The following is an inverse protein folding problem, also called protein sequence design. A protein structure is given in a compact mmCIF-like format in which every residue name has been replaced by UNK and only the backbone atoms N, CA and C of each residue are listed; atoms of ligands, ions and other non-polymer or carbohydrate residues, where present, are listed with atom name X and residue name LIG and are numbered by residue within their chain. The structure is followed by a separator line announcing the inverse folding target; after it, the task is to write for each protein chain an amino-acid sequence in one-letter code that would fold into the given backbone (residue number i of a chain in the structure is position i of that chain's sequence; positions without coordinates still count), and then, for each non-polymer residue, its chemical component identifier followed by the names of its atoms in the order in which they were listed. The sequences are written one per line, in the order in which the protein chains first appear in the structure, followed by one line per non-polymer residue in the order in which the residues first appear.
data_IF_312948772740
#
_entry.id   IF_312948772740
#
_cell.length_a   1.000
_cell.length_b   1.000
_cell.length_c   1.000
_cell.angle_alpha   90.00
_cell.angle_beta   90.00
_cell.angle_gamma   90.00
#
_symmetry.space_group_name_H-M   'P 1'
#
loop_
_entity.id
_entity.type
_entity.pdbx_description
1 polymer ?
#
# COMPACT_ATOMS: atom_id res chain seq x y z
N UNK A 1 44.57 45.67 5.93
CA UNK A 1 43.04 45.35 6.24
C UNK A 1 42.18 44.45 5.07
N UNK A 2 42.33 43.16 5.29
CA UNK A 2 41.49 42.09 4.49
C UNK A 2 40.22 42.25 5.64
N UNK A 3 39.25 42.21 4.62
CA UNK A 3 37.86 42.35 5.24
C UNK A 3 37.47 41.18 4.76
N UNK A 4 37.58 39.86 6.29
CA UNK A 4 36.41 38.93 6.35
C UNK A 4 35.27 38.80 5.70
N UNK A 5 34.92 38.50 4.69
CA UNK A 5 33.11 38.41 4.67
C UNK A 5 32.98 36.98 5.19
N UNK A 6 32.01 37.25 6.36
CA UNK A 6 31.63 36.04 6.84
C UNK A 6 30.38 35.57 6.07
N UNK A 7 30.67 34.52 5.20
CA UNK A 7 29.10 33.77 4.66
C UNK A 7 28.87 33.09 5.19
N UNK A 8 27.67 33.27 6.08
CA UNK A 8 26.48 32.44 6.94
C UNK A 8 26.43 31.69 5.67
N UNK A 9 26.29 30.43 6.22
CA UNK A 9 25.73 29.01 5.33
C UNK A 9 24.22 29.39 6.05
N UNK A 10 22.97 29.36 4.95
CA UNK A 10 21.88 29.18 5.78
C UNK A 10 21.52 27.67 6.39
N UNK A 11 20.90 27.66 7.16
CA UNK A 11 20.60 26.77 8.25
C UNK A 11 19.36 26.15 7.44
N UNK A 12 19.59 25.04 6.40
CA UNK A 12 18.02 24.73 5.75
C UNK A 12 17.23 24.19 6.87
N UNK A 13 16.17 24.40 6.80
CA UNK A 13 15.46 24.42 7.67
C UNK A 13 15.10 22.57 7.82
N UNK A 14 14.94 22.18 9.05
CA UNK A 14 15.01 20.75 9.40
C UNK A 14 13.83 20.34 8.67
N UNK A 15 12.20 20.99 8.62
CA UNK A 15 10.90 20.53 8.11
C UNK A 15 11.52 20.28 7.26
N UNK A 16 12.18 21.10 6.33
CA UNK A 16 12.31 20.92 4.67
C UNK A 16 12.91 19.43 3.80
N UNK A 17 13.97 18.95 5.25
CA UNK A 17 14.60 17.79 4.97
C UNK A 17 13.72 16.53 5.32
N UNK A 18 12.65 16.40 6.26
CA UNK A 18 11.86 15.36 6.32
C UNK A 18 10.80 15.45 5.26
N UNK A 19 10.08 16.50 4.54
CA UNK A 19 9.54 16.43 3.00
C UNK A 19 9.80 16.00 1.87
N UNK A 20 11.44 15.52 2.09
CA UNK A 20 12.02 15.64 1.19
C UNK A 20 12.39 14.26 1.24
N UNK A 21 12.66 13.79 2.51
CA UNK A 21 12.77 11.81 2.48
C UNK A 21 11.89 10.94 2.74
N UNK A 22 10.04 11.84 3.04
CA UNK A 22 9.06 10.91 3.43
C UNK A 22 9.06 9.45 2.40
N UNK A 23 9.14 8.56 2.93
CA UNK A 23 8.39 7.80 2.27
C UNK A 23 7.47 7.34 2.05
N UNK A 24 6.76 7.00 0.99
CA UNK A 24 5.33 7.06 0.76
C UNK A 24 4.14 6.19 1.45
N UNK A 25 2.99 6.36 2.30
CA UNK A 25 2.58 5.57 2.90
C UNK A 25 2.55 3.68 2.07
N UNK A 26 2.29 3.71 1.11
CA UNK A 26 1.60 2.46 0.15
C UNK A 26 3.41 1.78 -0.04
N UNK A 27 4.58 2.39 0.56
CA UNK A 27 5.88 1.44 0.63
C UNK A 27 6.15 0.99 2.14
N UNK A 28 5.08 1.61 2.96
CA UNK A 28 6.00 1.71 4.19
C UNK A 28 4.99 -0.17 5.03
N UNK A 29 5.55 -1.06 5.74
CA UNK A 29 5.04 -1.84 6.67
C UNK A 29 3.84 -0.74 7.41
N UNK A 30 2.45 -1.55 7.19
CA UNK A 30 1.48 -1.09 8.15
C UNK A 30 1.47 -2.06 9.01
N UNK A 31 1.65 -1.44 10.59
CA UNK A 31 1.52 -2.36 11.89
C UNK A 31 0.44 -1.52 12.15
N UNK A 32 -0.96 -2.38 12.59
CA UNK A 32 -2.12 -1.88 13.45
C UNK A 32 -2.08 -2.48 14.82
N UNK A 33 -2.58 -1.23 15.31
CA UNK A 33 -2.87 -1.66 16.84
C UNK A 33 -4.05 -1.63 17.42
N UNK A 34 -3.98 -3.20 17.72
CA UNK A 34 -5.80 -3.64 18.07
C UNK A 34 -5.36 -3.60 19.81
N UNK A 35 -6.98 -3.87 20.51
CA UNK A 35 -6.92 -4.26 21.91
C UNK A 35 -8.15 -3.20 22.54
N UNK A 36 -8.14 -3.42 23.67
CA UNK A 36 -9.22 -2.29 24.52
C UNK A 36 -8.22 -1.23 24.63
N UNK A 37 -10.09 -0.11 24.87
CA UNK A 37 -9.51 0.96 25.28
C UNK A 37 -8.61 1.26 26.57
N UNK A 38 -7.65 2.01 26.73
CA UNK A 38 -6.88 2.42 27.84
C UNK A 38 -5.89 0.99 28.01
N UNK A 39 -5.39 0.26 27.22
CA UNK A 39 -4.81 -0.74 27.39
C UNK A 39 -3.08 -0.54 27.02
N UNK A 40 -2.97 0.88 26.39
CA UNK A 40 -2.17 1.41 26.40
C UNK A 40 -1.38 1.48 25.03
N UNK A 41 -2.11 1.25 24.07
CA UNK A 41 -1.60 1.14 22.32
C UNK A 41 -0.88 2.26 22.30
N UNK A 42 -1.26 3.64 21.94
CA UNK A 42 -0.31 4.83 21.87
C UNK A 42 0.38 4.69 22.66
N UNK A 43 1.06 4.81 24.10
CA UNK A 43 2.14 4.56 24.99
C UNK A 43 2.67 3.74 24.62
N UNK A 44 2.49 2.16 23.87
CA UNK A 44 3.61 1.52 23.12
C UNK A 44 4.28 2.03 22.11
N UNK A 45 3.71 2.79 21.18
CA UNK A 45 4.01 3.16 20.36
C UNK A 45 4.83 4.27 20.30
N UNK A 46 4.72 5.11 21.42
CA UNK A 46 5.28 6.24 21.94
C UNK A 46 6.50 5.84 22.41
N UNK A 47 6.46 4.95 22.96
CA UNK A 47 8.22 4.15 23.70
C UNK A 47 8.82 3.61 22.80
N UNK A 48 8.50 2.55 22.03
CA UNK A 48 9.14 2.49 20.89
C UNK A 48 9.30 3.26 19.49
N UNK A 49 9.04 4.38 19.68
CA UNK A 49 8.98 5.48 18.68
C UNK A 49 10.33 6.52 19.63
N UNK A 50 11.24 6.13 21.03
CA UNK A 50 11.92 6.97 21.79
C UNK A 50 12.59 5.85 21.65
N UNK A 51 13.34 4.58 21.36
CA UNK A 51 14.18 3.76 20.55
C UNK A 51 15.61 4.48 20.40
N UNK A 52 16.76 4.22 20.04
CA UNK A 52 17.72 4.78 19.80
C UNK A 52 17.88 3.95 18.19
N UNK A 53 17.30 3.52 17.72
CA UNK A 53 17.08 2.50 16.16
C UNK A 53 15.85 3.07 15.47
N UNK A 54 14.98 3.91 16.61
CA UNK A 54 13.75 4.73 15.69
C UNK A 54 14.22 6.11 15.13
N UNK A 55 13.48 6.58 14.33
CA UNK A 55 13.57 8.23 13.72
C UNK A 55 11.94 8.47 13.20
N UNK A 56 11.25 9.42 14.12
CA UNK A 56 9.94 9.67 13.81
C UNK A 56 9.90 10.39 12.69
N UNK A 57 8.70 10.62 12.05
CA UNK A 57 7.91 11.45 11.55
C UNK A 57 6.62 11.39 11.74
N UNK A 58 6.53 12.81 12.34
CA UNK A 58 5.05 13.12 12.80
C UNK A 58 4.33 13.57 11.62
N UNK A 59 3.42 12.85 11.46
CA UNK A 59 2.17 13.34 10.33
C UNK A 59 1.06 13.25 10.77
N UNK A 60 0.24 15.14 11.09
CA UNK A 60 -0.96 15.47 11.85
C UNK A 60 -2.05 14.45 10.96
N UNK A 61 -2.78 13.93 11.58
CA UNK A 61 -3.91 13.52 11.11
C UNK A 61 -5.27 14.04 11.83
N UNK A 62 -6.57 14.36 11.02
CA UNK A 62 -7.61 14.87 11.56
C UNK A 62 -8.08 14.20 12.41
N UNK A 63 -9.27 14.72 13.07
CA UNK A 63 -9.63 14.03 14.34
C UNK A 63 -10.52 12.93 14.32
N UNK A 64 -10.97 12.57 13.39
CA UNK A 64 -12.21 11.53 13.14
C UNK A 64 -11.09 10.04 12.34
N UNK A 65 -10.06 10.33 11.70
CA UNK A 65 -9.12 9.13 11.30
C UNK A 65 -8.00 8.52 12.23
N UNK A 66 -7.98 7.36 11.90
CA UNK A 66 -6.75 6.24 13.08
C UNK A 66 -5.98 7.74 13.02
N UNK A 67 -4.98 7.05 14.27
CA UNK A 67 -4.34 8.07 14.68
C UNK A 67 -3.04 7.14 13.65
N UNK A 68 -2.54 7.90 12.74
CA UNK A 68 -1.63 7.16 11.96
C UNK A 68 0.26 7.82 12.03
N UNK A 69 0.90 7.03 12.57
CA UNK A 69 2.41 7.39 13.34
C UNK A 69 3.58 7.00 12.14
N UNK A 70 3.98 7.71 11.20
CA UNK A 70 5.43 7.00 10.46
C UNK A 70 6.71 7.06 11.65
N UNK A 71 7.63 5.77 11.02
CA UNK A 71 8.93 5.81 11.99
C UNK A 71 9.88 5.14 11.29
N UNK A 72 11.17 4.48 11.41
CA UNK A 72 11.45 3.51 10.93
C UNK A 72 12.22 2.97 11.87
N UNK A 73 12.11 1.42 11.58
CA UNK A 73 12.45 0.72 12.51
C UNK A 73 13.58 0.04 11.62
N UNK A 74 14.91 -0.26 12.03
CA UNK A 74 15.76 -1.06 11.72
C UNK A 74 16.00 -2.06 12.30
N UNK A 75 15.77 -3.41 11.43
CA UNK A 75 16.08 -3.73 10.05
C UNK A 75 14.45 -3.31 9.06
N UNK A 76 13.60 -3.42 9.67
CA UNK A 76 12.31 -3.34 8.76
C UNK A 76 12.17 -2.02 7.83
N UNK A 77 13.19 -1.23 7.96
CA UNK A 77 12.69 0.26 7.53
C UNK A 77 11.60 0.71 8.08
N UNK A 78 11.33 1.87 6.80
CA UNK A 78 9.96 2.33 7.36
C UNK A 78 8.19 1.80 7.29
N UNK A 79 8.27 1.94 8.74
CA UNK A 79 6.77 1.16 9.35
C UNK A 79 5.73 2.74 9.27
N UNK A 80 4.31 2.14 9.51
CA UNK A 80 3.16 3.18 9.80
C UNK A 80 2.48 2.42 10.54
N UNK A 81 2.59 3.03 11.81
CA UNK A 81 1.53 2.66 13.26
C UNK A 81 0.27 3.03 12.88
N UNK A 82 -0.77 1.98 12.41
CA UNK A 82 -2.61 2.67 12.53
C UNK A 82 -3.09 2.77 14.32
N UNK A 83 -3.51 3.45 14.65
CA UNK A 83 -3.93 3.31 16.00
C UNK A 83 -5.37 3.12 15.57
N UNK A 84 -5.59 1.85 15.61
CA UNK A 84 -7.50 1.45 16.12
C UNK A 84 -8.17 1.88 17.25
N UNK A 85 -9.26 2.84 17.09
CA UNK A 85 -10.17 3.15 18.64
C UNK A 85 -10.05 1.73 19.04
N UNK A 86 -10.41 2.11 20.75
CA UNK A 86 -10.16 0.59 21.27
C UNK A 86 -11.49 0.29 21.30
N UNK A 87 -12.11 -0.76 21.33
CA UNK A 87 -12.85 -1.93 21.59
C UNK A 87 -13.53 -1.20 23.32
N UNK A 88 -14.59 -0.77 23.14
CA UNK A 88 -15.04 -0.56 24.57
C UNK A 88 -16.27 -1.90 24.56
N UNK A 89 -16.37 -2.10 25.88
CA UNK A 89 -17.23 -3.22 26.87
C UNK A 89 -18.70 -2.51 26.66
N UNK A 90 -19.24 -1.36 26.62
CA UNK A 90 -20.50 -0.81 26.98
C UNK A 90 -20.85 -0.46 25.76
N UNK A 91 -21.72 -1.33 24.45
CA UNK A 91 -22.73 -0.54 23.50
C UNK A 91 -23.52 -1.26 22.75
N UNK A 92 -24.36 -2.28 22.57
CA UNK A 92 -24.14 -3.58 21.26
C UNK A 92 -24.64 -2.73 20.01
N UNK A 93 -25.16 -1.20 20.00
CA UNK A 93 -25.44 -0.57 18.34
C UNK A 93 -24.00 -0.18 18.21
N UNK A 94 -23.00 0.27 18.90
CA UNK A 94 -21.89 1.07 18.96
C UNK A 94 -20.58 0.12 18.88
N UNK A 95 -21.03 -1.48 19.26
CA UNK A 95 -20.20 -2.46 18.97
C UNK A 95 -19.99 -3.06 17.63
N UNK A 96 -21.21 -3.00 16.80
CA UNK A 96 -21.16 -3.73 15.74
C UNK A 96 -20.41 -2.72 14.49
N UNK A 97 -20.68 -1.44 14.63
CA UNK A 97 -20.03 0.34 13.66
C UNK A 97 -18.36 -0.26 13.80
N UNK A 98 -18.00 -0.62 15.39
CA UNK A 98 -16.56 -0.72 15.68
C UNK A 98 -16.07 -1.75 15.03
N UNK A 99 -16.86 -2.78 15.29
CA UNK A 99 -16.36 -4.41 14.53
C UNK A 99 -15.72 -4.53 13.28
N UNK A 100 -16.99 -3.54 12.37
CA UNK A 100 -16.56 -3.25 11.02
C UNK A 100 -15.58 -2.70 11.07
N UNK A 101 -15.27 -1.73 11.71
CA UNK A 101 -14.25 -0.42 11.20
C UNK A 101 -12.88 -1.41 11.50
N UNK A 102 -12.74 -2.00 13.08
CA UNK A 102 -11.74 -2.93 12.86
C UNK A 102 -11.19 -3.92 12.34
N UNK A 103 -12.44 -4.31 11.66
CA UNK A 103 -11.67 -5.32 10.48
C UNK A 103 -11.77 -4.17 8.81
N UNK A 104 -12.34 -3.18 8.77
CA UNK A 104 -11.59 -2.73 7.64
C UNK A 104 -10.27 -2.35 8.26
N UNK A 105 -9.48 -1.83 9.03
CA UNK A 105 -8.82 -1.23 9.80
C UNK A 105 -7.25 -2.81 9.78
N UNK A 106 -8.40 -3.88 10.29
CA UNK A 106 -7.06 -5.24 9.83
C UNK A 106 -6.92 -5.47 8.52
N UNK A 107 -7.37 -5.54 7.47
CA UNK A 107 -7.60 -5.48 6.36
C UNK A 107 -6.20 -4.73 5.45
N UNK A 108 -6.18 -3.74 5.96
CA UNK A 108 -4.78 -2.71 5.39
C UNK A 108 -3.57 -2.76 6.16
N UNK A 109 -3.35 -3.61 7.12
CA UNK A 109 -2.24 -4.34 7.89
C UNK A 109 -1.48 -5.06 7.51
N UNK A 110 0.00 -5.06 7.79
CA UNK A 110 0.49 -5.78 6.90
C UNK A 110 1.31 -6.72 8.54
N UNK A 111 0.94 -6.13 9.55
CA UNK A 111 1.28 -6.98 11.20
C UNK A 111 0.36 -6.34 11.92
N UNK A 112 -0.26 -7.19 12.88
CA UNK A 112 -0.83 -6.38 14.07
C UNK A 112 0.01 -6.29 15.37
N UNK A 113 -0.43 -5.04 16.75
CA UNK A 113 0.07 -5.69 17.70
C UNK A 113 -1.22 -5.59 18.64
N UNK A 114 -1.74 -6.61 19.32
CA UNK A 114 -2.54 -6.78 19.95
C UNK A 114 -2.04 -6.73 21.31
N UNK A 115 -2.60 -5.51 22.17
CA UNK A 115 -2.40 -4.67 23.31
C UNK A 115 -3.48 -4.83 24.06
N UNK A 116 -2.77 -5.92 24.94
CA UNK A 116 -3.77 -6.08 26.54
C UNK A 116 -3.40 -5.48 27.97
N UNK A 117 -3.86 -4.82 28.93
CA UNK A 117 -3.58 -4.61 30.20
C UNK A 117 -3.10 -6.26 30.96
N UNK A 118 -1.70 -5.99 31.28
CA UNK A 118 -1.42 -7.42 32.36
C UNK A 118 -1.92 -7.72 33.31
N UNK A 119 -2.69 -9.15 33.24
CA UNK A 119 -3.96 -10.19 34.09
C UNK A 119 -4.73 -9.74 33.73
N UNK A 120 -5.24 -9.24 32.39
CA UNK A 120 -6.73 -9.02 31.92
C UNK A 120 -6.81 -9.65 30.21
N UNK A 121 -6.47 -10.56 30.17
CA UNK A 121 -6.57 -11.91 28.91
C UNK A 121 -7.94 -11.93 28.80
N UNK A 122 -8.60 -11.61 28.46
CA UNK A 122 -10.38 -12.33 28.40
C UNK A 122 -10.38 -12.63 26.77
N UNK A 123 -11.99 -12.71 26.54
CA UNK A 123 -12.91 -13.06 25.56
C UNK A 123 -12.52 -11.88 23.95
N UNK A 124 -12.01 -11.11 24.49
CA UNK A 124 -12.22 -10.05 23.62
C UNK A 124 -10.56 -10.31 22.80
N UNK A 125 -9.62 -10.17 23.82
CA UNK A 125 -8.35 -9.93 23.14
C UNK A 125 -8.14 -11.87 22.32
N UNK A 126 -8.92 -12.72 22.70
CA UNK A 126 -8.99 -14.10 22.48
C UNK A 126 -9.76 -14.24 20.50
N UNK A 127 -10.73 -13.61 20.33
CA UNK A 127 -11.37 -13.20 19.72
C UNK A 127 -11.33 -11.93 18.53
N UNK A 128 -10.05 -10.85 18.45
CA UNK A 128 -9.38 -10.34 18.17
C UNK A 128 -8.47 -10.98 17.37
N UNK A 129 -7.31 -12.05 18.35
CA UNK A 129 -6.47 -13.10 18.06
C UNK A 129 -7.14 -14.16 16.77
N UNK A 130 -8.05 -14.30 16.83
CA UNK A 130 -8.98 -14.98 15.94
C UNK A 130 -9.43 -14.43 15.12
N UNK A 131 -9.91 -13.53 14.77
CA UNK A 131 -9.83 -12.63 13.44
C UNK A 131 -8.74 -11.87 13.28
N UNK A 132 -7.43 -11.84 13.52
CA UNK A 132 -6.35 -11.44 12.67
C UNK A 132 -5.49 -12.82 12.09
N UNK A 133 -5.82 -13.87 13.02
CA UNK A 133 -5.39 -15.16 11.84
C UNK A 133 -6.47 -15.80 11.12
N UNK A 134 -7.21 -15.78 11.15
CA UNK A 134 -8.75 -15.64 10.15
C UNK A 134 -8.33 -15.05 8.65
N UNK A 135 -8.18 -13.58 9.44
CA UNK A 135 -7.21 -12.80 8.04
C UNK A 135 -6.22 -12.57 7.64
N UNK A 136 -5.29 -14.01 8.11
CA UNK A 136 -3.99 -14.33 8.05
C UNK A 136 -2.88 -12.91 7.90
N UNK A 137 -3.24 -12.40 9.42
CA UNK A 137 -2.59 -11.54 9.93
C UNK A 137 -1.42 -11.87 10.94
N UNK A 138 0.03 -11.67 10.65
CA UNK A 138 0.69 -12.02 11.85
C UNK A 138 0.79 -10.98 13.13
N UNK A 139 0.39 -11.80 14.25
CA UNK A 139 -0.16 -10.78 15.42
C UNK A 139 1.44 -11.16 16.37
N UNK A 140 1.89 -9.61 16.98
CA UNK A 140 2.74 -9.95 18.23
C UNK A 140 1.75 -9.28 19.44
N UNK A 141 1.42 -10.39 20.24
CA UNK A 141 0.87 -9.94 21.53
C UNK A 141 1.35 -9.35 22.51
N UNK A 142 0.69 -8.22 23.18
CA UNK A 142 1.90 -7.31 24.01
C UNK A 142 0.82 -7.19 25.33
N UNK A 143 1.33 -7.62 26.30
CA UNK A 143 0.95 -7.48 27.90
C UNK A 143 1.86 -6.37 27.98
N UNK A 144 1.06 -5.44 28.38
CA UNK A 144 1.10 -3.74 28.89
C UNK A 144 1.12 -3.20 30.29
N UNK A 145 1.58 -2.82 30.95
CA UNK A 145 1.62 -2.14 32.05
C UNK A 145 2.07 -3.35 33.68
N UNK A 146 2.94 -3.93 33.08
CA UNK A 146 3.77 -4.49 33.68
C UNK A 146 4.42 -3.97 35.49
N UNK A 147 4.70 -2.59 34.96
CA UNK A 147 4.32 -2.07 36.37
C UNK A 147 3.33 -1.83 37.45
N UNK A 148 2.88 -1.75 37.02
CA UNK A 148 1.56 -1.82 38.18
C UNK A 148 1.12 -3.00 38.94
N UNK A 149 1.43 -3.97 37.94
CA UNK A 149 1.57 -5.75 38.56
C UNK A 149 2.25 -6.12 39.84
N UNK A 150 1.69 -5.18 41.20
CA UNK A 150 2.66 -5.48 42.03
C UNK A 150 3.29 -7.00 42.42
N UNK A 151 4.16 -7.22 43.33
CA UNK A 151 4.45 -8.28 43.63
C UNK A 151 3.75 -9.42 44.26
N UNK A 152 2.05 -8.96 44.22
CA UNK A 152 1.26 -9.64 44.94
C UNK A 152 0.06 -10.26 44.31
N UNK A 153 -0.09 -9.57 42.76
CA UNK A 153 -1.30 -10.11 41.69
C UNK A 153 -0.80 -11.23 41.61
N UNK A 154 -0.72 -12.74 42.59
CA UNK A 154 -1.17 -14.15 42.23
C UNK A 154 -2.32 -14.39 43.23
N UNK A 155 -3.56 -14.04 42.79
CA UNK A 155 -4.62 -14.73 43.23
C UNK A 155 -5.55 -13.63 44.44
N UNK A 156 -6.18 -12.69 44.43
CA UNK A 156 -7.40 -13.51 44.77
C UNK A 156 -8.17 -12.48 44.57
N UNK A 157 -9.82 -13.05 44.52
CA UNK A 157 -10.90 -12.24 44.04
C UNK A 157 -11.48 -11.55 43.43
N UNK A 158 -11.51 -11.38 42.17
CA UNK A 158 -12.37 -11.01 40.84
C UNK A 158 -12.50 -11.79 39.78
N UNK A 159 -12.95 -12.90 39.37
CA UNK A 159 -14.08 -13.54 38.51
C UNK A 159 -13.78 -14.94 38.67
N UNK A 160 -14.82 -15.65 39.30
CA UNK A 160 -14.39 -16.84 39.57
C UNK A 160 -15.37 -17.93 37.91
N UNK A 161 -14.76 -17.20 37.34
CA UNK A 161 -15.44 -17.86 35.58
C UNK A 161 -13.71 -18.72 34.83
N UNK A 162 -12.91 -18.78 35.61
CA UNK A 162 -11.30 -20.10 35.90
C UNK A 162 -10.78 -19.61 34.33
N UNK A 163 -10.71 -18.27 34.17
CA UNK A 163 -9.64 -18.07 32.77
C UNK A 163 -8.72 -16.85 32.71
N UNK A 164 -8.73 -15.97 33.56
CA UNK A 164 -7.63 -14.79 33.66
C UNK A 164 -6.06 -15.45 34.06
N UNK A 165 -5.53 -16.08 32.79
CA UNK A 165 -4.49 -16.47 32.61
C UNK A 165 -3.68 -15.65 31.13
N UNK A 166 -2.66 -14.84 31.50
CA UNK A 166 -2.07 -14.08 30.96
C UNK A 166 -1.74 -15.13 29.38
N UNK A 167 -1.70 -14.50 28.41
CA UNK A 167 -0.83 -15.30 26.93
C UNK A 167 0.03 -15.38 27.21
N UNK A 168 0.42 -16.68 27.51
CA UNK A 168 2.18 -17.30 27.65
C UNK A 168 2.87 -16.90 26.82
N UNK A 169 3.03 -16.30 25.71
CA UNK A 169 3.28 -15.82 24.17
C UNK A 169 3.41 -14.40 24.66
N UNK A 170 3.12 -13.99 25.15
CA UNK A 170 3.17 -12.33 24.78
C UNK A 170 4.23 -11.68 25.37
N UNK A 171 4.30 -10.36 24.63
CA UNK A 171 5.57 -9.66 25.06
C UNK A 171 5.18 -8.96 26.33
N UNK A 172 6.02 -8.82 27.67
CA UNK A 172 5.78 -8.02 29.14
C UNK A 172 6.37 -6.99 28.45
N UNK A 173 6.06 -5.71 28.25
CA UNK A 173 5.86 -4.37 28.43
C UNK A 173 5.53 -3.15 29.48
N UNK A 174 6.65 -2.52 29.58
CA UNK A 174 5.65 -1.21 30.49
C UNK A 174 6.05 -0.33 29.21
N UNK A 175 5.27 0.31 28.76
CA UNK A 175 4.98 1.52 28.21
C UNK A 175 5.73 2.74 28.93
N UNK A 176 4.93 3.06 30.18
CA UNK A 176 5.81 3.94 30.93
C UNK A 176 7.54 4.33 31.47
N UNK A 177 7.62 2.74 31.96
CA UNK A 177 8.84 2.56 32.51
C UNK A 177 9.46 2.29 31.30
N UNK A 178 9.60 1.78 29.95
CA UNK A 178 10.06 2.12 29.03
C UNK A 178 10.83 -0.15 28.83
N UNK A 179 10.33 -0.45 30.03
CA UNK A 179 10.76 -2.04 30.24
C UNK A 179 10.36 -2.70 28.79
N UNK A 180 11.22 -3.82 28.00
CA UNK A 180 10.83 -4.76 27.62
C UNK A 180 10.61 -4.25 26.22
N UNK A 181 10.98 -2.74 25.91
CA UNK A 181 10.77 -2.21 24.60
C UNK A 181 12.03 -2.74 23.52
N UNK A 182 13.02 -3.60 23.79
CA UNK A 182 13.82 -4.36 23.01
C UNK A 182 13.31 -5.22 22.29
N UNK A 183 12.54 -6.32 23.58
CA UNK A 183 11.93 -7.57 23.35
C UNK A 183 10.91 -7.21 22.29
N UNK A 184 9.95 -6.47 22.43
CA UNK A 184 9.09 -5.87 21.50
C UNK A 184 9.13 -5.67 20.41
N UNK A 185 10.56 -5.04 19.84
CA UNK A 185 11.47 -4.20 19.07
C UNK A 185 11.78 -5.72 18.51
N UNK A 186 12.58 -6.87 19.03
CA UNK A 186 12.53 -7.93 18.45
C UNK A 186 11.43 -8.83 18.09
N UNK A 187 10.84 -8.82 18.81
CA UNK A 187 8.92 -9.60 18.34
C UNK A 187 8.61 -9.47 17.39
N UNK A 188 8.67 -8.15 17.22
CA UNK A 188 8.07 -7.22 15.73
C UNK A 188 8.60 -7.64 14.62
N UNK A 189 10.08 -7.66 14.07
CA UNK A 189 11.17 -8.36 13.77
C UNK A 189 10.60 -9.45 13.19
N UNK A 190 10.78 -10.79 14.22
CA UNK A 190 10.58 -12.38 13.74
C UNK A 190 9.29 -12.19 13.80
N UNK A 191 8.26 -11.72 13.49
CA UNK A 191 6.92 -11.63 13.30
C UNK A 191 6.57 -10.97 12.17
N UNK A 192 7.46 -9.82 11.53
CA UNK A 192 7.47 -9.86 9.98
C UNK A 192 7.67 -10.61 8.90
N UNK A 193 6.79 -11.22 7.97
CA UNK A 193 6.53 -11.93 6.72
C UNK A 193 7.81 -11.62 6.03
N UNK A 194 8.85 -12.68 5.59
CA UNK A 194 10.12 -12.29 4.58
C UNK A 194 9.70 -11.66 3.80
N UNK A 195 8.24 -11.70 3.19
CA UNK A 195 7.85 -10.99 1.96
C UNK A 195 7.78 -9.47 1.99
N UNK A 196 7.82 -8.72 3.68
CA UNK A 196 7.83 -7.43 3.90
C UNK A 196 8.92 -7.58 3.96
N UNK A 197 10.46 -7.82 4.52
CA UNK A 197 11.51 -7.82 3.74
C UNK A 197 12.53 -7.32 2.89
N UNK A 198 11.54 -8.23 2.13
CA UNK A 198 12.28 -7.63 0.28
C UNK A 198 11.24 -7.44 -0.20
N UNK A 199 11.16 -5.73 -1.06
CA UNK A 199 10.69 -5.45 -2.00
C UNK A 199 10.43 -6.17 -3.58
N UNK A 200 9.36 -6.71 -3.69
CA UNK A 200 8.97 -7.47 -4.77
C UNK A 200 10.00 -6.56 -6.09
N UNK A 201 10.49 -7.10 -6.65
CA UNK A 201 10.84 -6.42 -7.80
C UNK A 201 10.28 -5.92 -9.07
N UNK A 202 10.04 -4.70 -8.96
CA UNK A 202 9.07 -3.60 -9.84
C UNK A 202 9.01 -4.49 -11.30
N UNK A 203 10.91 -4.12 -12.20
CA UNK A 203 11.19 -4.11 -13.72
C UNK A 203 12.48 -5.05 -13.63
N UNK A 204 13.40 -4.81 -12.34
CA UNK A 204 14.83 -5.44 -12.71
C UNK A 204 15.25 -6.60 -12.98
N UNK A 205 14.29 -7.40 -12.59
CA UNK A 205 14.48 -8.90 -12.92
C UNK A 205 13.95 -9.29 -14.56
N UNK A 206 13.18 -7.85 -15.08
CA UNK A 206 12.45 -7.90 -16.75
C UNK A 206 13.92 -7.97 -17.75
N UNK A 207 14.74 -7.12 -16.70
CA UNK A 207 16.11 -6.82 -18.11
C UNK A 207 17.53 -7.60 -17.19
N UNK A 208 18.70 -6.77 -17.67
CA UNK A 208 20.04 -7.66 -17.24
C UNK A 208 21.06 -6.39 -16.78
N UNK A 209 21.84 -6.48 -15.63
CA UNK A 209 22.78 -4.97 -15.19
C UNK A 209 23.22 -4.54 -16.71
N UNK A 210 23.24 -3.45 -16.79
CA UNK A 210 23.97 -3.25 -18.02
C UNK A 210 22.86 -2.69 -19.17
N UNK A 211 21.75 -3.02 -19.14
CA UNK A 211 20.79 -3.22 -20.11
C UNK A 211 20.20 -1.86 -20.14
N UNK A 212 20.09 -0.94 -21.60
CA UNK A 212 19.42 0.22 -21.30
C UNK A 212 17.73 0.41 -21.47
N UNK A 213 16.84 0.55 -20.51
CA UNK A 213 15.69 0.75 -20.53
C UNK A 213 15.25 2.43 -20.38
N UNK A 214 14.19 2.42 -21.55
CA UNK A 214 13.55 3.35 -21.48
C UNK A 214 12.10 3.87 -21.37
N UNK A 215 12.73 4.46 -20.21
CA UNK A 215 11.37 5.01 -19.14
C UNK A 215 10.42 6.35 -20.18
N UNK A 216 9.17 5.83 -20.52
CA UNK A 216 8.26 7.58 -21.52
C UNK A 216 7.45 8.25 -20.16
N UNK A 217 8.09 9.69 -19.56
CA UNK A 217 7.34 9.98 -18.90
C UNK A 217 6.45 11.48 -19.69
N UNK A 218 5.21 11.35 -19.92
CA UNK A 218 4.51 12.59 -20.46
C UNK A 218 4.70 13.46 -19.38
N UNK A 219 4.36 14.77 -19.80
CA UNK A 219 4.49 16.13 -19.33
C UNK A 219 2.67 16.02 -19.00
N UNK A 220 2.14 15.55 -17.88
CA UNK A 220 0.99 15.31 -16.69
C UNK A 220 0.81 16.91 -16.60
N UNK A 221 -0.27 16.77 -16.46
CA UNK A 221 -0.78 18.36 -15.88
C UNK A 221 -1.19 18.06 -14.07
N UNK A 222 -1.30 16.80 -13.80
CA UNK A 222 -2.02 16.05 -12.73
C UNK A 222 -0.73 15.47 -11.81
N UNK A 223 0.50 15.22 -12.78
CA UNK A 223 1.57 15.62 -11.62
C UNK A 223 2.20 16.58 -10.72
N UNK A 224 2.35 16.50 -9.61
CA UNK A 224 2.71 17.59 -8.83
C UNK A 224 4.20 18.21 -9.40
N UNK A 225 3.87 19.39 -9.62
CA UNK A 225 4.94 20.32 -10.08
C UNK A 225 6.22 20.53 -9.63
N UNK A 226 7.26 19.93 -10.80
CA UNK A 226 8.56 19.85 -10.55
C UNK A 226 9.12 18.02 -9.63
N UNK A 227 8.43 17.30 -10.38
CA UNK A 227 8.06 15.71 -9.65
C UNK A 227 7.47 14.86 -10.56
N UNK A 228 7.83 13.66 -10.70
CA UNK A 228 7.99 12.53 -11.21
C UNK A 228 6.66 11.70 -10.18
N UNK A 229 5.59 11.19 -10.86
CA UNK A 229 4.76 10.33 -10.20
C UNK A 229 5.59 9.36 -9.77
N UNK A 230 5.09 8.61 -8.63
CA UNK A 230 5.20 7.65 -7.92
C UNK A 230 5.91 6.52 -8.22
N UNK A 231 4.75 5.66 -9.39
CA UNK A 231 5.30 4.69 -9.84
C UNK A 231 6.41 4.90 -11.27
N UNK A 232 6.52 5.82 -11.65
CA UNK A 232 7.64 6.14 -12.46
C UNK A 232 9.50 6.46 -11.43
N UNK A 233 9.08 7.09 -10.29
CA UNK A 233 10.27 7.06 -9.96
C UNK A 233 10.48 5.66 -9.11
N UNK A 234 9.70 4.86 -8.59
CA UNK A 234 10.10 3.51 -8.08
C UNK A 234 10.79 2.73 -8.91
N UNK A 235 10.59 2.53 -10.54
CA UNK A 235 10.37 1.86 -11.25
C UNK A 235 12.17 2.09 -12.03
N UNK A 236 12.28 4.03 -11.93
CA UNK A 236 13.81 4.02 -12.27
C UNK A 236 14.72 3.84 -11.43
N UNK A 237 14.07 3.49 -9.71
CA UNK A 237 15.31 3.52 -8.78
C UNK A 237 14.99 1.52 -8.42
N UNK A 238 14.20 1.02 -8.99
CA UNK A 238 14.33 -0.24 -8.96
C UNK A 238 15.44 -1.14 -9.91
N UNK A 239 14.98 -0.85 -11.32
CA UNK A 239 16.45 -0.44 -12.79
C UNK A 239 17.81 -0.27 -12.17
N UNK A 240 17.91 0.53 -11.24
CA UNK A 240 18.93 1.28 -11.07
C UNK A 240 19.56 0.08 -10.17
N UNK A 241 18.78 0.11 -8.64
CA UNK A 241 19.18 -1.13 -7.79
C UNK A 241 19.55 -2.33 -8.84
N UNK A 242 19.11 -2.94 -9.94
CA UNK A 242 19.06 -3.89 -10.75
C UNK A 242 20.62 -4.00 -11.31
N UNK A 243 20.76 -2.56 -11.94
CA UNK A 243 22.54 -2.25 -12.56
C UNK A 243 21.80 -2.28 -13.62
N UNK A 244 20.53 -1.84 -14.09
CA UNK A 244 20.41 -1.46 -15.80
C UNK A 244 20.62 -0.03 -15.76
N UNK A 245 20.30 0.26 -17.25
CA UNK A 245 20.74 2.21 -17.37
C UNK A 245 19.11 2.99 -17.57
N UNK A 246 18.52 3.27 -16.82
CA UNK A 246 17.04 3.90 -17.20
C UNK A 246 17.11 5.08 -17.92
N UNK A 247 16.66 5.47 -18.74
CA UNK A 247 16.77 6.54 -20.05
C UNK A 247 15.37 7.25 -19.94
N UNK A 248 15.57 8.29 -19.06
CA UNK A 248 13.72 9.45 -18.94
C UNK A 248 13.60 9.75 -19.70
N UNK A 249 12.92 9.92 -20.83
CA UNK A 249 11.95 10.60 -22.06
C UNK A 249 11.04 11.08 -21.91
N UNK A 250 10.56 12.34 -22.36
CA UNK A 250 9.19 12.74 -22.71
C UNK A 250 8.52 11.81 -23.97
N UNK A 251 7.16 11.81 -24.10
CA UNK A 251 6.73 10.98 -25.06
C UNK A 251 7.21 11.71 -26.39
N UNK A 252 7.04 13.09 -26.67
CA UNK A 252 7.59 13.76 -27.68
C UNK A 252 8.92 13.95 -28.08
N UNK A 253 9.54 12.81 -27.51
CA UNK A 253 11.29 12.73 -27.25
C UNK A 253 11.35 11.48 -27.87
N UNK A 254 10.56 10.70 -27.65
CA UNK A 254 10.56 9.23 -27.77
C UNK A 254 11.02 8.75 -28.80
N UNK A 255 11.15 8.95 -29.93
CA UNK A 255 11.77 8.78 -31.05
C UNK A 255 12.93 9.09 -32.17
N UNK A 256 13.13 10.46 -31.07
CA UNK A 256 14.55 11.36 -31.17
C UNK A 256 15.63 10.28 -30.36
N UNK A 257 15.16 9.51 -29.05
CA UNK A 257 15.70 8.90 -27.89
C UNK A 257 16.09 7.47 -28.34
N UNK A 258 15.16 7.03 -29.36
CA UNK A 258 15.81 5.77 -29.72
C UNK A 258 16.53 5.47 -30.37
N UNK A 259 16.03 7.06 -31.78
CA UNK A 259 17.61 6.85 -32.61
C UNK A 259 18.86 7.10 -32.15
N UNK A 260 18.98 7.34 -30.90
CA UNK A 260 20.72 7.84 -30.12
C UNK A 260 21.53 6.63 -29.73
N UNK A 261 20.33 5.82 -29.52
CA UNK A 261 20.85 4.72 -28.60
C UNK A 261 21.68 3.78 -29.88
N UNK A 262 22.75 3.13 -29.54
CA UNK A 262 23.85 2.29 -29.88
C UNK A 262 22.84 0.54 -30.53
N UNK A 263 22.40 0.35 -29.99
CA UNK A 263 21.73 -0.54 -29.69
C UNK A 263 20.05 -0.34 -28.95
N UNK A 264 19.11 -1.32 -29.78
CA UNK A 264 17.53 -1.14 -28.91
C UNK A 264 17.56 -1.39 -27.44
N UNK A 265 16.76 -0.19 -26.70
CA UNK A 265 16.78 -1.19 -25.74
C UNK A 265 15.74 -2.43 -25.04
N UNK A 266 16.40 -2.66 -24.10
CA UNK A 266 15.78 -4.01 -23.97
C UNK A 266 14.30 -3.80 -23.45
N UNK A 267 13.95 -2.73 -22.30
CA UNK A 267 12.32 -3.06 -22.67
C UNK A 267 12.02 -1.08 -22.46
N UNK A 268 10.84 -0.97 -22.83
CA UNK A 268 10.70 0.50 -23.39
C UNK A 268 9.20 0.48 -21.70
N UNK A 269 9.07 0.87 -21.18
CA UNK A 269 8.23 1.51 -19.79
C UNK A 269 7.48 2.56 -20.40
N UNK A 270 6.12 2.69 -20.12
CA UNK A 270 5.42 3.97 -20.33
C UNK A 270 4.40 4.38 -19.64
N UNK A 271 3.85 5.49 -19.95
CA UNK A 271 2.43 6.02 -19.14
C UNK A 271 1.08 5.52 -19.94
N UNK A 272 -0.07 5.43 -19.46
CA UNK A 272 -1.49 4.40 -20.16
C UNK A 272 -1.62 5.42 -20.61
N UNK A 273 -1.17 6.85 -20.26
CA UNK A 273 -1.78 7.41 -21.16
C UNK A 273 -1.56 7.87 -22.71
N UNK A 274 -0.53 7.46 -22.79
CA UNK A 274 0.77 7.53 -24.05
C UNK A 274 0.37 6.39 -24.75
N UNK A 275 0.02 5.67 -23.98
CA UNK A 275 0.14 3.81 -24.56
C UNK A 275 0.11 3.47 -25.82
N UNK A 276 -0.97 3.92 -26.83
CA UNK A 276 -0.53 4.12 -28.28
C UNK A 276 0.32 4.21 -29.17
N UNK A 277 0.09 5.91 -28.74
CA UNK A 277 1.52 6.98 -29.50
C UNK A 277 2.84 6.01 -29.03
N UNK A 278 2.90 5.53 -28.21
CA UNK A 278 4.49 4.68 -27.91
C UNK A 278 4.50 3.49 -28.30
N UNK A 279 3.18 2.77 -28.69
CA UNK A 279 3.28 1.24 -29.37
C UNK A 279 3.61 1.79 -30.95
N UNK A 280 3.39 2.82 -31.42
CA UNK A 280 3.63 3.44 -32.85
C UNK A 280 4.88 3.59 -33.08
N UNK A 281 5.51 3.83 -32.12
CA UNK A 281 6.99 4.59 -32.36
C UNK A 281 7.90 3.71 -31.88
N UNK A 282 7.96 2.41 -30.76
CA UNK A 282 8.83 1.43 -30.43
C UNK A 282 8.30 0.37 -31.17
N UNK A 283 9.39 0.32 -32.10
CA UNK A 283 9.60 -1.42 -32.97
C UNK A 283 9.05 -2.38 -32.37
N UNK A 284 8.47 -3.58 -33.27
CA UNK A 284 7.48 -4.58 -32.31
C UNK A 284 8.35 -5.23 -31.56
N UNK A 285 9.45 -5.90 -32.05
CA UNK A 285 10.61 -6.87 -31.25
C UNK A 285 11.36 -6.26 -30.02
N UNK A 286 10.81 -4.86 -29.80
CA UNK A 286 11.07 -4.33 -28.47
C UNK A 286 10.29 -4.37 -27.39
N UNK A 287 10.75 -5.04 -26.57
CA UNK A 287 9.62 -5.16 -25.17
C UNK A 287 8.94 -3.84 -25.44
N UNK A 288 7.63 -4.05 -24.34
CA UNK A 288 6.91 -2.78 -24.23
C UNK A 288 5.82 -2.55 -23.01
N UNK A 289 5.81 -2.77 -22.09
CA UNK A 289 5.13 -2.77 -21.01
C UNK A 289 4.84 -0.98 -20.50
N UNK A 290 4.16 -1.08 -19.51
CA UNK A 290 3.22 0.16 -18.86
C UNK A 290 3.57 0.38 -17.15
N UNK A 291 3.73 1.40 -16.89
CA UNK A 291 3.97 1.64 -15.30
C UNK A 291 2.84 1.07 -14.41
N UNK A 292 1.56 1.29 -15.56
CA UNK A 292 0.61 0.60 -14.42
C UNK A 292 0.26 -0.89 -14.43
N UNK A 293 1.03 -1.41 -15.16
CA UNK A 293 1.25 -3.01 -15.22
C UNK A 293 2.17 -3.36 -14.15
N UNK A 294 3.18 -2.57 -14.80
CA UNK A 294 4.44 -3.16 -13.45
C UNK A 294 3.86 -2.78 -12.14
N UNK A 295 2.91 -1.57 -11.70
CA UNK A 295 2.58 -1.77 -10.31
C UNK A 295 1.35 -2.58 -10.19
N UNK A 296 0.60 -2.94 -11.02
CA UNK A 296 -0.06 -3.96 -10.66
C UNK A 296 0.64 -5.80 -10.35
N UNK A 297 1.78 -6.19 -11.13
CA UNK A 297 2.47 -6.91 -10.38
C UNK A 297 3.00 -6.90 -8.81
N UNK A 298 3.33 -5.59 -9.02
CA UNK A 298 4.36 -5.29 -7.47
C UNK A 298 3.30 -5.38 -6.00
N UNK A 299 2.09 -5.10 -6.51
CA UNK A 299 0.92 -4.93 -5.67
C UNK A 299 -0.05 -5.53 -5.81
N UNK A 300 -0.43 -6.54 -6.36
CA UNK A 300 -1.38 -7.02 -6.69
C UNK A 300 -0.94 -8.18 -7.51
N UNK A 301 -1.84 -9.07 -7.73
CA UNK A 301 -2.09 -10.33 -8.79
C UNK A 301 -1.76 -9.97 -10.13
N UNK A 302 -0.65 -9.99 -11.08
CA UNK A 302 -0.96 -9.67 -12.57
C UNK A 302 -1.72 -10.63 -12.92
N UNK A 303 -1.88 -11.58 -12.36
CA UNK A 303 -2.48 -13.05 -13.29
C UNK A 303 -3.69 -13.10 -12.93
N UNK A 304 -4.62 -12.69 -11.97
CA UNK A 304 -5.51 -12.32 -11.94
C UNK A 304 -6.47 -11.12 -12.41
N UNK A 305 -5.10 -10.07 -13.06
CA UNK A 305 -5.71 -9.08 -13.12
C UNK A 305 -5.75 -9.03 -14.88
N UNK A 306 -5.18 -9.90 -15.28
CA UNK A 306 -4.82 -9.83 -17.05
C UNK A 306 -5.97 -10.95 -17.35
N UNK A 307 -6.29 -12.05 -16.92
CA UNK A 307 -7.45 -12.62 -16.43
C UNK A 307 -8.97 -11.95 -16.88
N UNK A 308 -9.07 -11.36 -16.31
CA UNK A 308 -10.05 -9.87 -15.97
C UNK A 308 -10.10 -9.82 -17.70
N UNK A 309 -9.19 -9.18 -17.97
CA UNK A 309 -9.42 -9.03 -19.96
C UNK A 309 -10.47 -9.53 -20.64
N UNK A 310 -10.13 -10.73 -20.23
CA UNK A 310 -11.44 -11.64 -21.02
C UNK A 310 -12.78 -11.39 -20.42
N UNK A 311 -12.97 -11.17 -19.60
CA UNK A 311 -14.20 -11.02 -18.58
C UNK A 311 -14.75 -9.70 -19.23
N UNK A 312 -13.78 -8.56 -19.21
CA UNK A 312 -14.16 -7.41 -20.18
C UNK A 312 -14.65 -7.58 -21.84
N UNK A 313 -13.46 -8.52 -22.11
CA UNK A 313 -14.09 -8.16 -23.44
C UNK A 313 -15.77 -9.14 -24.02
N UNK A 314 -16.44 -10.08 -22.78
CA UNK A 314 -17.42 -10.60 -22.98
C UNK A 314 -18.84 -9.68 -22.37
N UNK A 315 -18.06 -8.57 -21.62
CA UNK A 315 -19.62 -7.96 -21.04
C UNK A 315 -20.42 -7.34 -21.91
N UNK A 316 -21.58 -7.13 -21.61
CA UNK A 316 -22.86 -7.07 -22.79
C UNK A 316 -22.85 -5.32 -22.14
N UNK A 317 -24.38 -5.01 -23.08
CA UNK A 317 -24.80 -3.59 -22.74
C UNK A 317 -24.63 -3.30 -21.67
N UNK A 318 -25.47 -4.15 -20.79
CA UNK A 318 -26.22 -3.85 -19.56
C UNK A 318 -25.43 -3.91 -18.53
N UNK A 319 -23.83 -4.27 -18.63
CA UNK A 319 -22.73 -4.33 -17.62
C UNK A 319 -22.92 -3.60 -16.59
N UNK A 320 -22.76 -3.90 -15.02
CA UNK A 320 -22.19 -3.33 -14.11
C UNK A 320 -20.87 -3.30 -13.73
N UNK A 321 -20.30 -2.05 -13.94
CA UNK A 321 -19.02 -1.84 -13.51
C UNK A 321 -18.45 -1.14 -11.98
N UNK A 322 -17.61 -1.22 -11.44
CA UNK A 322 -17.58 -0.80 -10.22
C UNK A 322 -15.80 -0.21 -10.75
N UNK A 323 -15.43 1.09 -10.92
CA UNK A 323 -14.10 1.39 -11.18
C UNK A 323 -13.49 2.70 -9.51
N UNK A 324 -12.13 1.53 -8.78
CA UNK A 324 -12.14 1.50 -7.88
C UNK A 324 -10.40 2.30 -8.04
N UNK A 325 -10.19 3.46 -7.21
CA UNK A 325 -9.46 4.32 -6.96
C UNK A 325 -8.96 4.19 -5.71
N UNK A 326 -7.66 4.51 -5.55
CA UNK A 326 -6.64 4.21 -4.12
C UNK A 326 -6.64 5.60 -3.46
N UNK A 327 -6.23 6.73 -4.46
CA UNK A 327 -6.38 7.89 -4.12
C UNK A 327 -7.39 8.58 -3.88
N UNK A 328 -7.21 9.94 -3.21
CA UNK A 328 -8.50 10.63 -3.05
C UNK A 328 -8.20 11.97 -3.76
N UNK A 329 -7.47 12.23 -4.77
CA UNK A 329 -7.30 13.36 -5.47
C UNK A 329 -8.64 13.74 -6.38
N UNK A 330 -8.35 15.54 -6.30
CA UNK A 330 -9.55 15.92 -7.20
C UNK A 330 -9.53 15.44 -8.12
N UNK A 331 -10.29 14.88 -9.22
CA UNK A 331 -10.45 14.94 -10.47
C UNK A 331 -10.03 16.02 -11.46
N UNK A 332 -9.55 15.96 -12.26
CA UNK A 332 -9.61 17.30 -13.15
C UNK A 332 -10.15 16.78 -14.46
N UNK A 333 -9.96 18.04 -15.38
CA UNK A 333 -10.88 17.49 -16.64
C UNK A 333 -10.40 16.34 -17.51
N UNK A 334 -9.83 15.72 -17.47
CA UNK A 334 -9.41 14.30 -18.14
C UNK A 334 -8.83 13.46 -17.40
N UNK A 335 -9.08 13.08 -16.39
CA UNK A 335 -9.03 12.09 -15.28
C UNK A 335 -9.05 11.11 -15.78
N UNK A 336 -8.03 9.65 -15.26
CA UNK A 336 -8.34 8.27 -16.22
C UNK A 336 -9.36 7.49 -15.53
N UNK A 337 -9.89 7.44 -14.62
CA UNK A 337 -11.01 6.77 -14.16
C UNK A 337 -12.15 7.07 -14.16
N UNK A 338 -12.46 8.53 -14.05
CA UNK A 338 -13.95 9.13 -13.66
C UNK A 338 -14.18 10.24 -15.44
N UNK A 339 -13.25 9.94 -16.37
CA UNK A 339 -13.43 10.39 -17.51
C UNK A 339 -13.06 9.47 -18.84
N UNK A 340 -11.66 9.32 -18.78
CA UNK A 340 -11.17 7.68 -19.93
C UNK A 340 -11.38 6.93 -19.91
N UNK A 341 -11.69 6.06 -18.90
CA UNK A 341 -11.93 4.12 -19.00
C UNK A 341 -13.73 4.49 -18.96
N UNK A 342 -14.76 5.49 -18.69
CA UNK A 342 -15.94 5.69 -18.96
C UNK A 342 -16.52 5.71 -20.47
N UNK A 343 -15.32 6.89 -20.62
CA UNK A 343 -15.99 6.88 -22.46
C UNK A 343 -15.43 6.13 -23.08
N UNK A 344 -14.57 5.07 -22.98
CA UNK A 344 -14.34 3.83 -23.51
C UNK A 344 -15.05 2.28 -23.51
N UNK A 345 -15.37 2.40 -22.15
CA UNK A 345 -16.34 1.39 -21.52
C UNK A 345 -17.37 1.89 -22.55
N UNK A 346 -18.05 3.09 -22.66
CA UNK A 346 -19.60 3.30 -23.35
C UNK A 346 -19.02 3.44 -24.53
N UNK A 347 -18.22 3.86 -25.29
CA UNK A 347 -18.02 3.91 -26.50
C UNK A 347 -17.91 2.07 -27.24
N UNK A 348 -16.81 0.87 -26.15
CA UNK A 348 -17.02 -0.28 -26.86
C UNK A 348 -18.31 -1.49 -25.76
N UNK A 349 -19.07 -1.15 -24.81
CA UNK A 349 -20.21 -1.77 -24.77
C UNK A 349 -21.57 -1.26 -25.28
N UNK A 350 -21.48 0.00 -25.14
CA UNK A 350 -22.85 0.95 -24.84
C UNK A 350 -22.75 1.56 -24.17
N UNK A 351 -24.29 2.53 -24.43
CA UNK A 351 -24.45 3.09 -23.80
C UNK A 351 -25.25 2.91 -22.24
N UNK A 352 -25.75 1.43 -22.37
CA UNK A 352 -26.48 1.09 -21.38
C UNK A 352 -26.12 0.83 -20.01
N UNK A 353 -24.47 0.60 -20.09
CA UNK A 353 -24.01 0.30 -19.00
C UNK A 353 -23.97 0.63 -18.00
N UNK A 354 -24.19 0.34 -16.55
CA UNK A 354 -24.02 1.54 -15.11
C UNK A 354 -22.40 1.32 -14.67
N UNK A 355 -22.03 2.35 -14.17
CA UNK A 355 -20.82 2.80 -13.83
C UNK A 355 -20.79 3.13 -12.41
N UNK A 356 -20.37 2.68 -11.58
CA UNK A 356 -20.38 3.10 -10.36
C UNK A 356 -18.42 3.34 -9.74
N UNK A 357 -18.35 4.51 -8.94
CA UNK A 357 -16.75 5.09 -9.02
C UNK A 357 -17.05 4.81 -7.01
N UNK A 358 -15.68 4.51 -6.62
CA UNK A 358 -15.09 4.49 -5.31
C UNK A 358 -14.03 4.86 -4.95
N UNK A 359 -13.09 5.70 -3.89
CA UNK A 359 -12.13 6.25 -3.75
C UNK A 359 -11.69 5.80 -2.38
N UNK A 360 -10.11 5.53 -2.16
CA UNK A 360 -9.70 5.78 -0.95
C UNK A 360 -9.70 4.52 -0.31
N UNK A 361 -10.16 4.82 0.74
CA UNK A 361 -10.99 3.21 1.88
C UNK A 361 -12.06 2.91 1.30
N UNK A 362 -12.91 3.54 0.93
CA UNK A 362 -14.21 3.09 -0.13
C UNK A 362 -14.41 1.99 -0.21
N UNK A 363 -13.84 0.78 -0.41
CA UNK A 363 -13.86 -0.16 -1.03
C UNK A 363 -15.34 -0.99 -0.78
N UNK A 364 -16.42 -1.77 -1.71
CA UNK A 364 -17.98 -2.21 -1.12
C UNK A 364 -17.40 -3.82 -0.46
N UNK A 365 -17.94 -4.18 0.74
CA UNK A 365 -18.06 -4.90 1.45
C UNK A 365 -18.86 -6.04 0.62
N UNK A 366 -19.79 -5.26 -0.58
CA UNK A 366 -20.19 -6.72 -1.49
C UNK A 366 -20.35 -5.91 -2.65
N UNK A 367 -19.87 -7.29 -3.12
CA UNK A 367 -19.48 -6.97 -4.76
C UNK A 367 -20.43 -7.96 -5.97
N UNK A 368 -21.58 -8.57 -5.36
CA UNK A 368 -21.97 -9.61 -6.13
C UNK A 368 -23.06 -8.74 -7.16
N UNK A 369 -23.08 -7.67 -6.98
CA UNK A 369 -23.99 -6.85 -7.54
C UNK A 369 -22.94 -6.24 -9.61
N UNK A 370 -22.54 -6.75 -9.42
CA UNK A 370 -20.86 -5.99 -9.99
C UNK A 370 -20.27 -7.20 -11.06
N UNK A 371 -20.39 -6.97 -12.65
CA UNK A 371 -19.70 -8.19 -13.64
C UNK A 371 -18.11 -7.47 -13.74
N UNK A 372 -17.89 -6.25 -13.60
CA UNK A 372 -16.42 -6.54 -13.11
C UNK A 372 -16.15 -5.29 -12.57
N UNK A 373 -14.68 -5.29 -11.96
CA UNK A 373 -14.41 -4.33 -10.66
C UNK A 373 -12.67 -3.91 -11.55
N UNK A 374 -12.56 -2.77 -11.88
CA UNK A 374 -11.56 -1.88 -12.66
C UNK A 374 -10.58 -0.99 -11.77
N UNK A 375 -9.62 -1.29 -10.94
CA UNK A 375 -8.86 -0.87 -9.88
C UNK A 375 -7.39 0.01 -10.46
N UNK A 376 -7.35 1.00 -10.10
CA UNK A 376 -6.11 1.92 -10.57
C UNK A 376 -4.96 0.94 -10.19
N UNK A 377 -3.56 1.64 -9.86
CA UNK A 377 -2.51 0.64 -9.77
C UNK A 377 -1.96 0.95 -8.62
N UNK A 378 -2.90 1.37 -7.58
CA UNK A 378 -2.91 1.32 -5.89
C UNK A 378 -1.61 1.75 -5.30
N UNK A 379 -0.71 2.93 -6.02
CA UNK A 379 0.29 3.44 -5.65
C UNK A 379 0.35 3.84 -4.77
N UNK A 380 -0.76 4.07 -3.50
CA UNK A 380 -1.29 4.64 -2.80
C UNK A 380 -1.33 3.43 -1.46
N UNK A 381 -2.00 2.40 -2.05
CA UNK A 381 -1.93 1.28 -0.92
C UNK A 381 -0.77 0.60 -0.61
N UNK A 382 -1.01 -0.26 0.46
CA UNK A 382 0.27 -1.20 0.79
C UNK A 382 -0.03 -2.59 0.38
N UNK A 383 0.87 -3.46 -0.40
CA UNK A 383 0.46 -4.46 -1.21
C UNK A 383 -0.70 -5.32 -0.77
N UNK A 384 -0.52 -5.20 0.59
CA UNK A 384 -1.80 -6.37 1.40
C UNK A 384 -3.22 -5.94 1.18
N UNK A 385 -3.29 -4.35 1.35
CA UNK A 385 -5.01 -3.91 1.22
C UNK A 385 -5.35 -3.84 -0.31
N UNK A 386 -4.18 -4.07 -0.83
CA UNK A 386 -4.78 -4.39 -2.51
C UNK A 386 -4.75 -5.77 -2.91
N UNK A 387 -3.94 -6.73 -2.35
CA UNK A 387 -4.40 -8.31 -2.52
C UNK A 387 -5.49 -8.26 -1.58
N UNK A 388 -6.20 -7.27 -0.05
CA UNK A 388 -7.31 -7.89 0.24
C UNK A 388 -8.24 -7.51 -1.17
N UNK A 389 -8.50 -6.45 -1.36
CA UNK A 389 -9.99 -6.35 -2.49
C UNK A 389 -10.04 -7.12 -3.87
N UNK A 390 -8.31 -7.89 -4.02
CA UNK A 390 -8.86 -8.70 -5.32
C UNK A 390 -9.25 -10.46 -4.93
N UNK A 391 -8.65 -10.52 -3.16
CA UNK A 391 -9.01 -11.58 -3.07
C UNK A 391 -10.90 -11.35 -2.55
N UNK A 392 -11.47 -10.19 -1.91
CA UNK A 392 -12.80 -9.87 -1.83
C UNK A 392 -13.64 -10.23 -3.25
N UNK A 393 -12.88 -9.79 -4.16
CA UNK A 393 -13.64 -10.11 -5.97
C UNK A 393 -13.85 -11.62 -5.94
N UNK A 394 -12.46 -11.86 -6.10
CA UNK A 394 -12.40 -13.72 -5.90
C UNK A 394 -13.64 -14.28 -5.24
N UNK A 395 -13.57 -14.30 -4.18
CA UNK A 395 -14.87 -14.87 -3.24
C UNK A 395 -16.10 -14.40 -3.63
N UNK A 396 -16.55 -13.03 -4.90
CA UNK A 396 -17.57 -13.00 -4.59
C UNK A 396 -17.71 -12.98 -6.14
N UNK A 397 -16.75 -13.68 -7.02
CA UNK A 397 -16.55 -14.42 -8.12
C UNK A 397 -16.31 -13.13 -8.96
N UNK A 398 -15.98 -12.16 -8.73
CA UNK A 398 -15.90 -10.77 -9.57
C UNK A 398 -14.58 -10.70 -10.31
N UNK A 399 -14.54 -10.52 -11.57
CA UNK A 399 -13.16 -10.27 -12.31
C UNK A 399 -12.75 -8.71 -11.42
N UNK A 400 -11.43 -8.46 -11.09
CA UNK A 400 -11.14 -6.97 -11.07
C UNK A 400 -9.74 -7.13 -12.37
N UNK A 401 -10.03 -6.05 -12.87
CA UNK A 401 -8.66 -5.65 -13.77
C UNK A 401 -8.24 -4.25 -13.57
N UNK A 402 -7.25 -3.71 -13.54
CA UNK A 402 -5.89 -2.83 -14.00
C UNK A 402 -6.68 -1.81 -14.63
N UNK A 403 -6.07 -0.28 -14.59
CA UNK A 403 -6.49 0.40 -15.87
C UNK A 403 -5.82 0.45 -16.69
N UNK A 404 -4.21 0.34 -16.37
CA UNK A 404 -3.26 0.10 -17.56
C UNK A 404 -3.44 -0.96 -18.17
N UNK A 405 -3.98 -1.67 -17.75
CA UNK A 405 -4.48 -2.98 -18.31
C UNK A 405 -5.98 -3.28 -19.66
N UNK A 406 -6.61 -1.98 -18.70
CA UNK A 406 -7.94 -1.89 -19.37
C UNK A 406 -7.78 -0.81 -20.72
N UNK A 407 -6.89 0.17 -20.29
CA UNK A 407 -6.27 0.89 -21.36
C UNK A 407 -5.28 0.49 -22.42
N UNK A 408 -4.91 -0.69 -22.27
CA UNK A 408 -4.10 -1.58 -23.43
C UNK A 408 -5.26 -1.84 -24.05
N UNK A 409 -6.08 -2.98 -23.42
CA UNK A 409 -6.68 -3.64 -24.23
C UNK A 409 -7.59 -2.91 -25.40
N UNK A 410 -7.87 -1.75 -24.56
CA UNK A 410 -9.07 -0.59 -25.85
C UNK A 410 -8.22 -0.38 -26.75
N UNK A 411 -6.86 0.05 -26.45
CA UNK A 411 -6.13 0.12 -27.46
C UNK A 411 -5.25 -0.57 -28.67
N UNK A 412 -5.51 -2.16 -28.35
CA UNK A 412 -5.59 -3.07 -29.01
C UNK A 412 -3.94 -3.54 -28.87
N UNK A 413 -3.14 -3.68 -27.67
CA UNK A 413 -1.85 -4.23 -27.26
C UNK A 413 -1.64 -4.63 -26.07
N UNK A 414 -2.33 -4.94 -25.17
CA UNK A 414 -2.60 -5.62 -24.24
C UNK A 414 -1.62 -6.44 -24.25
N UNK A 415 -1.57 -7.71 -25.57
CA UNK A 415 -0.96 -8.78 -25.44
C UNK A 415 0.86 -8.48 -25.44
N UNK A 416 0.69 -7.17 -26.24
CA UNK A 416 2.43 -6.96 -26.09
C UNK A 416 2.86 -5.95 -24.83
N UNK A 417 2.09 -5.47 -24.15
CA UNK A 417 2.54 -4.75 -22.66
C UNK A 417 2.36 -5.79 -21.81
N UNK A 418 1.50 -7.24 -21.85
CA UNK A 418 1.78 -8.54 -20.79
C UNK A 418 2.75 -9.27 -21.00
N UNK A 419 3.28 -9.27 -22.36
CA UNK A 419 4.83 -10.25 -22.91
C UNK A 419 5.59 -10.12 -22.00
N UNK A 420 6.07 -9.34 -21.39
CA UNK A 420 7.40 -8.83 -20.69
C UNK A 420 7.51 -10.04 -19.46
N UNK A 421 5.96 -10.16 -18.75
CA UNK A 421 5.72 -11.38 -17.52
C UNK A 421 5.25 -12.61 -17.72
N UNK A 422 5.85 -13.00 -19.37
CA UNK A 422 4.72 -14.57 -19.89
C UNK A 422 3.54 -14.45 -19.96
N UNK A 423 3.04 -13.51 -20.08
CA UNK A 423 0.93 -13.77 -19.46
C UNK A 423 0.56 -13.53 -21.23
N UNK A 424 1.14 -14.18 -22.14
CA UNK A 424 1.02 -14.27 -23.72
C UNK A 424 0.07 -15.39 -24.12
#
# INVERSE_FOLDING_TARGET
MVSEHNVSTPSLDLDQRDALSATPKGMRITIGLFGRRNAGKSSVVNALARQPVSIVSEVPGTTTDPVERAMELLPLGPVLFVDTAGIDDDAEVVGQLRAETTRKAMKGCDLALLVYEQGRWGEVERDLLADLEREAIAAVVVANKIDLAGEGAVGDEAANDGSASDFDQAVRVSATERTGMGELLQAIIDAAPESLLEDPPLARDLVNPGDTVVLVVPIDKEAPKGRLILPQVQTARDLLDGGALPYLVRDTELAAALASLKEPPALVITDSQVFHQVAEIVPENVPLTGFSVIMARAKGDIYAQAAALQALAQLGEDARILIAEACTHHPISEDIGTVKIPRLLRKNLGEGITIDHVQGKDFPSDLSSYDLVIHCGACMLSRRAMLSRIQACERAGVPIANYGMVLAHFAGIAQRALAPFALV
#
